data_IF_748740724061
#
_entry.id   IF_748740724061
#
_cell.length_a   1.000
_cell.length_b   1.000
_cell.length_c   1.000
_cell.angle_alpha   90.00
_cell.angle_beta   90.00
_cell.angle_gamma   90.00
#
_symmetry.space_group_name_H-M   'P 1'
#
loop_
_entity.id
_entity.type
_entity.pdbx_description
1 polymer ?
#
# COMPACT_ATOMS: atom_id res chain seq x y z
N UNK A 1 -15.91 -26.31 -3.50
CA UNK A 1 -15.32 -24.84 -3.69
C UNK A 1 -14.16 -24.72 -3.16
N UNK A 2 -13.05 -23.45 -3.77
CA UNK A 2 -12.01 -22.77 -2.95
C UNK A 2 -12.74 -22.04 -2.17
N UNK A 3 -12.12 -22.46 -0.98
CA UNK A 3 -12.44 -21.61 0.30
C UNK A 3 -11.34 -20.51 0.30
N UNK A 4 -11.67 -19.40 0.57
CA UNK A 4 -11.17 -18.07 0.42
C UNK A 4 -10.43 -17.66 2.02
N UNK A 5 -8.96 -18.21 1.94
CA UNK A 5 -8.49 -17.92 2.79
C UNK A 5 -7.92 -16.77 3.52
N UNK A 6 -7.71 -15.41 2.67
CA UNK A 6 -6.99 -14.16 2.85
C UNK A 6 -8.12 -13.54 1.86
N UNK A 7 -8.64 -12.74 2.09
CA UNK A 7 -9.34 -11.54 1.53
C UNK A 7 -9.06 -10.27 1.59
N UNK A 8 -8.65 -9.13 0.66
CA UNK A 8 -8.54 -8.00 1.16
C UNK A 8 -9.24 -6.84 -0.29
N UNK A 9 -9.93 -6.38 0.67
CA UNK A 9 -10.64 -4.95 -0.07
C UNK A 9 -10.25 -3.79 0.07
N UNK A 10 -9.81 -2.84 -0.64
CA UNK A 10 -9.39 -1.57 -0.78
C UNK A 10 -8.73 -1.12 -0.05
N UNK A 11 -7.15 -2.18 -0.05
CA UNK A 11 -6.15 -1.84 0.92
C UNK A 11 -5.70 -0.05 0.69
N UNK A 12 -5.51 0.56 1.48
CA UNK A 12 -4.90 1.80 0.86
C UNK A 12 -4.09 1.69 2.54
N UNK A 13 -2.75 2.54 1.61
CA UNK A 13 -1.14 1.98 3.45
C UNK A 13 -0.96 3.63 2.39
N UNK A 14 -0.68 4.80 2.79
CA UNK A 14 -0.29 5.96 2.26
C UNK A 14 0.71 6.11 3.64
N UNK A 15 1.87 6.65 3.41
CA UNK A 15 3.30 6.79 4.56
C UNK A 15 3.65 8.84 4.13
N UNK A 16 3.55 9.20 5.23
CA UNK A 16 3.90 10.85 5.32
C UNK A 16 4.83 11.04 4.45
N UNK A 17 5.38 11.76 3.86
CA UNK A 17 6.33 12.82 3.55
C UNK A 17 7.02 13.44 4.52
N UNK A 18 8.23 12.93 4.57
CA UNK A 18 8.73 13.49 6.23
C UNK A 18 9.92 14.97 5.17
N UNK A 19 8.96 15.90 5.82
CA UNK A 19 9.47 17.15 5.77
C UNK A 19 10.09 17.90 6.66
N UNK A 20 11.23 18.87 6.54
CA UNK A 20 11.85 19.28 7.27
C UNK A 20 10.77 20.81 8.33
N UNK A 21 11.27 20.95 9.03
CA UNK A 21 10.47 21.70 9.98
C UNK A 21 10.19 23.37 9.41
N UNK A 22 10.97 23.71 8.41
CA UNK A 22 10.93 25.00 7.60
C UNK A 22 10.21 24.68 6.65
N UNK A 23 10.09 23.59 5.77
CA UNK A 23 9.04 22.91 4.79
C UNK A 23 7.85 22.95 5.66
N UNK A 24 7.41 22.66 6.50
CA UNK A 24 5.99 22.23 6.99
C UNK A 24 5.66 23.99 7.19
N UNK A 25 6.14 24.67 8.06
CA UNK A 25 5.63 25.87 7.96
C UNK A 25 5.02 27.07 7.39
N UNK A 26 6.35 27.23 5.97
CA UNK A 26 6.18 27.62 4.39
C UNK A 26 5.04 26.80 3.81
N UNK A 27 5.01 25.25 3.71
CA UNK A 27 3.56 25.24 2.85
C UNK A 27 2.85 24.63 3.49
N UNK A 28 2.41 24.70 4.90
CA UNK A 28 1.66 24.19 5.74
C UNK A 28 0.85 23.01 5.04
N UNK A 29 1.56 21.52 4.20
CA UNK A 29 0.55 20.78 3.47
C UNK A 29 1.03 19.83 3.90
N UNK A 30 0.36 18.37 4.40
CA UNK A 30 0.47 17.05 4.58
C UNK A 30 0.89 16.43 3.05
N UNK A 31 1.73 15.74 2.52
CA UNK A 31 2.33 15.09 1.53
C UNK A 31 2.30 13.43 1.95
N UNK A 32 2.01 12.54 0.86
CA UNK A 32 1.54 11.59 1.59
C UNK A 32 2.07 10.70 0.37
N UNK A 33 3.17 9.95 0.03
CA UNK A 33 3.12 8.84 -0.52
C UNK A 33 1.97 7.88 -1.16
N UNK A 34 1.91 7.38 -1.45
CA UNK A 34 0.67 6.40 -1.85
C UNK A 34 1.55 5.06 -2.18
N UNK A 35 2.20 4.02 -1.05
CA UNK A 35 2.34 3.09 -1.57
C UNK A 35 1.40 1.70 -1.82
N UNK A 36 0.47 1.57 -1.47
CA UNK A 36 -0.49 1.01 -2.31
C UNK A 36 -1.88 1.87 -2.11
N UNK A 37 -2.82 2.04 -3.26
CA UNK A 37 -4.21 2.93 -2.94
C UNK A 37 -5.45 2.37 -3.55
N UNK A 38 -6.04 1.19 -3.04
CA UNK A 38 -7.11 0.70 -3.53
C UNK A 38 -7.34 -0.95 -3.94
N UNK A 39 -6.56 -1.38 -3.32
CA UNK A 39 -5.93 -2.89 -3.88
C UNK A 39 -7.01 -4.05 -3.52
N UNK A 40 -7.39 -5.17 -4.44
CA UNK A 40 -8.46 -6.13 -4.13
C UNK A 40 -7.70 -7.01 -3.93
N UNK A 41 -7.79 -8.34 -3.19
CA UNK A 41 -7.66 -9.37 -4.05
C UNK A 41 -7.90 -10.49 -2.94
N UNK A 42 -7.71 -11.87 -3.69
CA UNK A 42 -8.12 -13.06 -2.41
C UNK A 42 -7.15 -13.75 -2.97
N UNK A 43 -6.71 -14.92 -2.12
CA UNK A 43 -5.88 -16.41 -1.85
C UNK A 43 -6.76 -17.42 -1.96
N UNK A 44 -7.02 -17.90 -1.68
CA UNK A 44 -7.77 -19.38 -1.58
C UNK A 44 -6.75 -20.71 -1.06
N UNK A 45 -7.44 -21.57 -0.13
CA UNK A 45 -6.52 -22.62 -0.33
C UNK A 45 -6.09 -23.02 -0.65
N UNK A 46 -4.82 -23.34 -0.47
CA UNK A 46 -3.81 -23.84 -1.35
C UNK A 46 -2.94 -23.13 -2.48
N UNK A 47 -3.25 -21.81 -2.54
CA UNK A 47 -2.99 -21.16 -3.50
C UNK A 47 -1.02 -20.58 -3.61
N UNK A 48 -0.42 -20.62 -4.18
CA UNK A 48 1.13 -20.06 -3.87
C UNK A 48 0.51 -18.46 -4.41
N UNK A 49 0.81 -17.27 -3.98
CA UNK A 49 0.39 -16.06 -3.81
C UNK A 49 1.83 -15.37 -3.85
N UNK A 50 2.12 -14.69 -5.11
CA UNK A 50 3.23 -13.77 -5.27
C UNK A 50 3.15 -12.50 -5.61
N UNK A 51 3.60 -11.31 -4.88
CA UNK A 51 3.77 -9.71 -5.51
C UNK A 51 4.64 -9.81 -6.08
N UNK A 52 4.77 -9.10 -7.76
CA UNK A 52 5.85 -9.22 -8.03
C UNK A 52 5.80 -7.84 -8.63
N UNK A 53 6.98 -7.17 -9.21
CA UNK A 53 6.99 -5.53 -9.58
C UNK A 53 8.48 -5.19 -9.35
N UNK A 54 8.92 -3.45 -9.96
CA UNK A 54 10.36 -2.81 -9.82
C UNK A 54 10.38 -2.85 -8.53
N UNK A 55 11.79 -2.26 -8.37
CA UNK A 55 11.75 -1.73 -6.43
C UNK A 55 10.70 -0.38 -6.68
N UNK A 56 9.85 -0.41 -5.40
CA UNK A 56 9.30 0.83 -4.99
C UNK A 56 7.65 0.99 -5.39
N UNK A 57 7.52 -0.32 -5.86
CA UNK A 57 5.60 -0.26 -6.31
C UNK A 57 5.50 -1.13 -5.49
N UNK A 58 5.41 -0.59 -3.91
CA UNK A 58 4.71 -1.09 -2.79
C UNK A 58 4.19 -2.54 -2.65
N UNK A 59 5.51 -3.75 -2.96
CA UNK A 59 5.39 -5.02 -2.23
C UNK A 59 5.51 -5.64 -1.46
N UNK A 60 6.73 -4.46 -0.16
CA UNK A 60 6.30 -4.79 1.28
C UNK A 60 5.74 -4.03 2.05
N UNK A 61 5.05 -3.07 1.55
CA UNK A 61 4.47 -2.31 2.11
C UNK A 61 3.03 -2.90 3.31
#
# INVERSE_FOLDING_TARGET
MPQVLVKVENLKKHFPVQKSLMERLLTRKLEYVKAVDGVDFEINSGEIFSLVGESGCGKTT
#
